data_IF_960534684044
#
_entry.id   IF_960534684044
#
_cell.length_a   1.000
_cell.length_b   1.000
_cell.length_c   1.000
_cell.angle_alpha   90.00
_cell.angle_beta   90.00
_cell.angle_gamma   90.00
#
_symmetry.space_group_name_H-M   'P 1'
#
loop_
_entity.id
_entity.type
_entity.pdbx_description
1 polymer ?
#
# COMPACT_ATOMS: atom_id res chain seq x y z
N UNK A 1 -6.25 -31.61 25.95
CA UNK A 1 -6.97 -29.85 26.55
C UNK A 1 -8.29 -31.28 27.16
N UNK A 2 -8.97 -31.26 28.29
CA UNK A 2 -10.11 -31.89 29.04
C UNK A 2 -11.02 -30.88 28.94
N UNK A 3 -11.12 -29.71 28.30
CA UNK A 3 -12.55 -28.67 28.20
C UNK A 3 -13.17 -28.47 27.17
N UNK A 4 -12.33 -29.54 25.94
CA UNK A 4 -13.33 -29.38 25.03
C UNK A 4 -14.50 -28.43 24.34
N UNK A 5 -14.10 -27.01 24.61
CA UNK A 5 -15.12 -25.93 24.78
C UNK A 5 -14.77 -25.66 22.97
N UNK A 6 -13.97 -25.83 22.37
CA UNK A 6 -13.92 -25.78 20.83
C UNK A 6 -14.83 -26.40 19.95
N UNK A 7 -15.04 -27.56 20.48
CA UNK A 7 -15.80 -28.66 19.71
C UNK A 7 -17.41 -28.44 19.80
N UNK A 8 -17.52 -28.09 21.38
CA UNK A 8 -18.73 -27.81 21.43
C UNK A 8 -19.32 -26.52 20.59
N UNK A 9 -18.79 -25.64 20.75
CA UNK A 9 -18.70 -24.29 19.97
C UNK A 9 -19.12 -24.02 18.23
N UNK A 10 -18.38 -25.45 18.12
CA UNK A 10 -18.45 -25.51 16.01
C UNK A 10 -19.54 -25.71 15.76
N UNK A 11 -20.29 -24.97 15.26
CA UNK A 11 -22.26 -25.21 14.41
C UNK A 11 -21.89 -26.11 13.47
N UNK A 12 -20.61 -26.30 12.35
CA UNK A 12 -20.42 -27.85 11.77
C UNK A 12 -19.56 -28.85 12.50
N UNK A 13 -19.63 -29.32 13.53
CA UNK A 13 -18.89 -30.39 13.64
C UNK A 13 -17.38 -30.34 13.44
N UNK A 14 -16.93 -29.72 12.72
CA UNK A 14 -15.44 -29.66 12.31
C UNK A 14 -14.48 -29.82 12.85
N UNK A 15 -14.61 -30.23 14.54
CA UNK A 15 -13.69 -30.30 15.24
C UNK A 15 -13.83 -31.85 16.19
N UNK A 16 -12.74 -32.15 15.95
CA UNK A 16 -12.22 -34.09 16.94
C UNK A 16 -11.24 -33.83 17.67
N UNK A 17 -11.04 -34.68 18.97
CA UNK A 17 -10.06 -34.77 19.65
C UNK A 17 -9.90 -36.02 19.35
N UNK A 18 -8.27 -36.18 19.27
CA UNK A 18 -7.50 -36.98 19.07
C UNK A 18 -6.29 -37.15 19.58
N UNK A 19 -5.85 -37.67 19.94
CA UNK A 19 -4.99 -38.40 21.58
C UNK A 19 -4.92 -36.55 22.31
N UNK A 20 -6.13 -36.59 23.06
CA UNK A 20 -6.02 -35.08 23.56
C UNK A 20 -5.49 -33.69 22.84
N UNK A 21 -5.69 -33.57 21.70
CA UNK A 21 -5.07 -32.87 20.88
C UNK A 21 -6.17 -32.36 20.07
N UNK A 22 -6.89 -31.05 19.55
CA UNK A 22 -7.94 -30.84 18.83
C UNK A 22 -7.46 -30.80 17.50
N UNK A 23 -8.16 -31.58 16.29
CA UNK A 23 -7.85 -31.29 15.15
C UNK A 23 -8.86 -30.78 14.38
N UNK A 24 -8.34 -29.90 13.62
CA UNK A 24 -9.94 -29.26 12.49
C UNK A 24 -9.98 -30.06 11.39
N UNK A 25 -11.10 -30.78 11.30
CA UNK A 25 -11.40 -30.98 9.69
C UNK A 25 -11.70 -29.73 8.80
N UNK A 26 -11.01 -29.51 7.90
CA UNK A 26 -10.73 -28.23 6.80
C UNK A 26 -11.79 -28.07 5.46
N UNK A 27 -12.63 -29.57 5.51
CA UNK A 27 -13.63 -29.76 4.10
C UNK A 27 -14.66 -29.49 5.43
N UNK A 28 -14.72 -29.50 6.42
CA UNK A 28 -16.07 -28.64 7.06
C UNK A 28 -15.94 -27.86 7.71
N UNK A 29 -14.64 -27.36 8.15
CA UNK A 29 -14.54 -25.82 8.63
C UNK A 29 -14.89 -24.41 7.91
N UNK A 30 -16.21 -23.47 8.56
CA UNK A 30 -16.43 -22.32 7.96
C UNK A 30 -15.64 -21.15 7.85
N UNK A 31 -14.53 -21.31 8.91
CA UNK A 31 -13.60 -20.43 9.28
C UNK A 31 -14.22 -19.22 10.25
N UNK A 32 -15.61 -19.42 10.92
CA UNK A 32 -16.30 -18.82 11.64
C UNK A 32 -15.49 -18.03 12.81
N UNK A 33 -14.75 -18.85 13.30
CA UNK A 33 -13.37 -18.07 14.47
C UNK A 33 -14.11 -18.69 15.80
N UNK A 34 -15.35 -19.12 15.95
CA UNK A 34 -16.00 -19.37 16.90
C UNK A 34 -14.91 -20.27 18.19
N UNK A 35 -14.54 -21.15 17.52
CA UNK A 35 -13.44 -21.93 18.84
C UNK A 35 -12.16 -21.69 18.74
N UNK A 36 -11.57 -20.33 18.13
CA UNK A 36 -10.75 -19.64 18.48
C UNK A 36 -10.90 -18.53 20.22
N UNK A 37 -12.11 -17.87 19.95
CA UNK A 37 -12.76 -17.43 20.95
C UNK A 37 -12.99 -18.18 22.27
N UNK A 38 -13.49 -19.08 21.75
CA UNK A 38 -13.99 -20.12 23.10
C UNK A 38 -12.76 -20.83 23.90
N UNK A 39 -11.83 -20.95 23.48
CA UNK A 39 -10.32 -22.16 23.29
C UNK A 39 -9.97 -20.36 24.70
N UNK A 40 -10.19 -21.01 26.15
CA UNK A 40 -9.31 -20.26 26.92
C UNK A 40 -7.97 -20.67 27.48
N UNK A 41 -7.35 -21.40 26.67
CA UNK A 41 -5.93 -21.45 26.74
C UNK A 41 -5.01 -20.46 25.15
N UNK A 42 -5.82 -20.07 24.66
CA UNK A 42 -5.53 -19.65 22.78
C UNK A 42 -4.77 -20.89 21.94
N UNK A 43 -5.17 -21.81 22.15
CA UNK A 43 -4.71 -23.13 21.47
C UNK A 43 -5.00 -23.55 20.55
N UNK A 44 -5.87 -22.59 19.76
CA UNK A 44 -6.88 -22.45 18.33
C UNK A 44 -5.98 -21.22 18.07
N UNK A 45 -5.83 -21.22 17.20
CA UNK A 45 -5.29 -19.55 16.17
C UNK A 45 -6.01 -19.68 14.98
N UNK A 46 -6.36 -18.69 14.59
CA UNK A 46 -6.98 -18.65 12.96
C UNK A 46 -6.13 -17.78 12.60
N UNK A 47 -5.31 -18.33 11.31
CA UNK A 47 -4.04 -17.64 10.30
C UNK A 47 -4.61 -17.27 9.23
N UNK A 48 -4.68 -16.13 9.43
CA UNK A 48 -5.22 -15.70 8.06
C UNK A 48 -3.71 -14.81 7.19
N UNK A 49 -3.97 -15.30 5.95
CA UNK A 49 -2.91 -14.97 4.78
C UNK A 49 -2.48 -13.39 4.98
N UNK A 50 -1.35 -12.94 5.03
CA UNK A 50 -0.72 -11.70 5.61
C UNK A 50 -1.06 -10.81 4.69
N UNK A 51 -1.45 -10.64 2.94
CA UNK A 51 -2.35 -10.10 2.41
C UNK A 51 -3.82 -9.74 2.92
N UNK A 52 -4.29 -10.84 2.81
CA UNK A 52 -5.29 -10.71 3.79
C UNK A 52 -5.83 -9.80 4.52
N UNK A 53 -5.19 -10.33 5.58
CA UNK A 53 -5.38 -9.46 7.38
C UNK A 53 -4.68 -7.98 6.90
N UNK A 54 -3.84 -7.76 5.55
CA UNK A 54 -3.55 -6.03 5.86
C UNK A 54 -4.62 -5.49 4.95
N UNK A 55 -5.05 -6.02 4.39
CA UNK A 55 -6.28 -5.37 3.56
C UNK A 55 -7.51 -4.48 4.29
N UNK A 56 -7.15 -3.62 4.28
CA UNK A 56 -8.16 -2.59 5.49
C UNK A 56 -9.87 -2.78 5.12
N UNK A 57 -9.69 -2.49 3.47
CA UNK A 57 -10.53 -2.47 2.69
C UNK A 57 -11.65 -3.65 2.31
N UNK A 58 -11.13 -5.02 2.88
CA UNK A 58 -11.43 -6.25 2.47
C UNK A 58 -11.41 -6.53 0.85
N UNK A 59 -10.22 -5.90 0.23
CA UNK A 59 -10.07 -5.97 -1.50
C UNK A 59 -9.64 -7.37 -1.76
N UNK A 60 -9.21 -8.36 -1.03
CA UNK A 60 -8.53 -9.42 -1.21
C UNK A 60 -9.34 -10.60 -0.89
N UNK A 61 -9.50 -11.54 -1.96
CA UNK A 61 -10.18 -12.60 -1.11
C UNK A 61 -8.97 -13.77 -1.64
N UNK A 62 -9.61 -14.97 -1.07
CA UNK A 62 -9.14 -16.27 -2.38
C UNK A 62 -10.14 -16.70 -3.37
N UNK A 63 -9.23 -17.34 -4.45
CA UNK A 63 -10.06 -17.90 -5.32
C UNK A 63 -10.22 -19.17 -4.84
N UNK A 64 -11.26 -20.58 -5.65
CA UNK A 64 -11.10 -21.63 -5.50
C UNK A 64 -9.66 -22.64 -5.26
N UNK A 65 -8.57 -22.00 -6.13
CA UNK A 65 -7.37 -22.71 -5.98
C UNK A 65 -6.29 -22.04 -5.29
N UNK A 66 -6.74 -21.63 -4.16
CA UNK A 66 -6.24 -20.49 -3.04
C UNK A 66 -5.20 -19.50 -3.62
N UNK A 67 -5.29 -18.92 -4.65
CA UNK A 67 -4.51 -17.79 -5.17
C UNK A 67 -5.15 -16.53 -4.73
N UNK A 68 -4.59 -15.34 -4.52
CA UNK A 68 -5.25 -14.28 -3.93
C UNK A 68 -6.00 -13.55 -5.50
N UNK A 69 -6.88 -12.78 -4.94
CA UNK A 69 -7.71 -12.15 -5.93
C UNK A 69 -8.22 -11.04 -5.42
N UNK A 70 -7.47 -10.13 -5.86
CA UNK A 70 -8.26 -8.32 -5.99
C UNK A 70 -8.91 -8.06 -6.51
N UNK A 71 -10.23 -7.59 -5.57
CA UNK A 71 -11.32 -7.03 -6.18
C UNK A 71 -11.01 -5.40 -6.83
N UNK A 72 -10.34 -4.69 -7.56
CA UNK A 72 -10.43 -3.47 -8.63
C UNK A 72 -11.42 -2.64 -7.84
N UNK A 73 -12.50 -2.97 -8.13
CA UNK A 73 -13.53 -1.75 -7.42
C UNK A 73 -13.08 -1.41 -5.65
N UNK A 74 -13.15 -2.25 -5.21
CA UNK A 74 -12.45 -1.71 -3.49
C UNK A 74 -11.48 -1.83 -3.47
N UNK A 75 -10.48 -2.08 -4.23
CA UNK A 75 -8.65 -1.53 -3.96
C UNK A 75 -8.57 -0.18 -4.08
N UNK A 76 -7.79 0.04 -3.45
CA UNK A 76 -7.62 1.36 -2.75
C UNK A 76 -6.11 1.93 -3.29
N UNK A 77 -5.75 0.44 -4.06
CA UNK A 77 -3.48 0.98 -4.16
C UNK A 77 -2.87 1.23 -3.46
N UNK A 78 -3.18 0.82 -2.20
CA UNK A 78 -2.70 1.55 -0.97
C UNK A 78 -0.69 0.63 -0.78
N UNK A 79 -0.61 -0.83 -1.69
CA UNK A 79 0.58 -1.15 -1.59
C UNK A 79 0.66 -2.28 -0.20
N UNK A 80 -0.41 -1.96 1.00
CA UNK A 80 0.00 -3.11 1.71
C UNK A 80 0.00 -4.54 1.83
N UNK A 81 -0.73 -4.69 0.94
CA UNK A 81 -0.55 -6.96 0.34
C UNK A 81 0.93 -6.96 -0.39
N UNK A 82 1.23 -6.04 -1.15
CA UNK A 82 2.65 -5.95 -1.10
C UNK A 82 3.45 -6.01 -0.58
N UNK A 83 3.91 -5.12 0.63
CA UNK A 83 4.62 -5.13 1.57
C UNK A 83 4.47 -6.18 2.92
N UNK A 84 3.56 -6.95 2.88
CA UNK A 84 3.19 -8.16 3.88
C UNK A 84 3.56 -9.13 3.02
N UNK A 85 3.45 -9.43 1.56
CA UNK A 85 3.77 -10.65 1.42
C UNK A 85 4.91 -10.72 0.94
N UNK A 86 5.34 -12.22 1.79
CA UNK A 86 7.09 -12.89 2.29
C UNK A 86 7.36 -13.42 1.14
N UNK A 87 6.76 -13.85 0.18
CA UNK A 87 6.77 -14.15 -1.14
C UNK A 87 7.23 -13.57 -2.51
N UNK A 88 6.86 -12.40 -1.91
CA UNK A 88 6.96 -11.78 -3.36
C UNK A 88 5.95 -12.07 -4.15
N UNK A 89 4.68 -13.06 -4.30
CA UNK A 89 3.87 -12.97 -5.08
C UNK A 89 2.69 -12.47 -5.31
N UNK A 90 2.61 -11.20 -4.97
CA UNK A 90 1.75 -9.72 -4.81
C UNK A 90 2.99 -8.73 -5.45
N UNK A 91 2.81 -8.15 -6.08
CA UNK A 91 3.70 -6.83 -6.79
C UNK A 91 3.24 -6.29 -7.46
N UNK A 92 3.68 -4.60 -7.55
CA UNK A 92 2.89 -3.46 -7.89
C UNK A 92 3.79 -3.81 -9.51
N UNK A 93 2.93 -2.67 -10.16
CA UNK A 93 3.50 -2.46 -11.76
C UNK A 93 4.68 -1.77 -11.65
N UNK A 94 6.34 -2.54 -11.75
CA UNK A 94 7.32 -2.25 -11.97
C UNK A 94 7.33 -1.16 -13.20
N UNK A 95 7.94 0.41 -13.07
CA UNK A 95 8.59 1.17 -14.19
C UNK A 95 9.77 1.33 -14.13
N UNK A 96 10.79 -0.47 -13.92
CA UNK A 96 12.14 -0.23 -13.66
C UNK A 96 12.56 -0.02 -15.54
N UNK A 97 12.01 -0.96 -16.48
CA UNK A 97 12.00 -1.22 -17.56
C UNK A 97 11.94 0.07 -18.44
N UNK A 98 10.95 1.05 -17.92
CA UNK A 98 11.03 2.12 -18.70
C UNK A 98 11.52 3.04 -18.39
N UNK A 99 11.94 3.03 -17.16
CA UNK A 99 13.20 4.65 -16.80
C UNK A 99 14.21 4.18 -17.17
N UNK A 100 14.80 2.75 -17.33
CA UNK A 100 15.93 2.36 -18.47
C UNK A 100 15.74 2.17 -19.10
N UNK A 101 14.62 2.57 -20.20
CA UNK A 101 14.95 2.83 -21.78
C UNK A 101 14.46 4.38 -22.09
N UNK A 102 14.32 5.04 -20.62
CA UNK A 102 14.52 6.70 -21.07
C UNK A 102 15.73 6.73 -20.82
N UNK A 103 16.43 6.67 -19.86
CA UNK A 103 17.84 7.02 -19.87
C UNK A 103 18.65 6.32 -20.86
N UNK A 104 18.35 5.26 -21.45
CA UNK A 104 19.49 4.93 -22.81
C UNK A 104 19.05 6.49 -24.05
N UNK A 105 17.72 6.14 -24.38
CA UNK A 105 17.15 7.38 -25.38
C UNK A 105 17.75 8.46 -24.63
N UNK A 106 18.06 8.99 -23.78
CA UNK A 106 18.91 10.52 -22.76
C UNK A 106 19.98 10.41 -23.63
N UNK A 107 20.52 9.38 -23.93
CA UNK A 107 22.35 8.96 -24.47
C UNK A 107 22.93 10.57 -23.71
N UNK A 108 22.78 10.22 -22.29
CA UNK A 108 23.49 10.47 -21.51
C UNK A 108 23.10 11.90 -21.29
N UNK A 109 22.24 12.23 -21.14
CA UNK A 109 21.44 13.41 -21.20
C UNK A 109 21.43 14.34 -22.45
N UNK A 110 22.45 13.84 -23.34
CA UNK A 110 22.62 14.83 -25.06
C UNK A 110 20.97 15.39 -25.60
N UNK A 111 20.38 13.84 -25.53
CA UNK A 111 19.14 14.30 -26.56
C UNK A 111 18.05 14.93 -25.70
N UNK A 112 18.20 14.77 -24.35
CA UNK A 112 17.25 15.49 -23.71
C UNK A 112 17.69 15.37 -21.87
N UNK A 113 16.90 16.53 -20.89
CA UNK A 113 17.66 16.28 -19.50
C UNK A 113 17.14 15.38 -19.18
N UNK A 114 17.03 14.04 -18.36
CA UNK A 114 16.59 13.15 -17.23
C UNK A 114 16.45 13.82 -15.80
N UNK A 115 15.27 14.10 -15.08
CA UNK A 115 15.11 14.02 -13.92
C UNK A 115 14.71 13.23 -12.74
N UNK A 116 15.26 13.46 -11.69
CA UNK A 116 14.77 12.47 -10.83
C UNK A 116 13.94 13.12 -9.81
N UNK A 117 12.31 12.94 -8.99
CA UNK A 117 12.03 13.76 -8.44
C UNK A 117 11.75 12.43 -6.98
N UNK A 118 12.65 12.81 -6.14
CA UNK A 118 12.40 11.80 -4.64
C UNK A 118 11.41 12.65 -4.05
N UNK A 119 10.90 11.30 -3.20
CA UNK A 119 9.93 11.73 -1.62
C UNK A 119 11.03 11.86 -0.63
N UNK A 120 10.78 12.71 0.24
CA UNK A 120 11.23 12.74 1.58
C UNK A 120 11.38 10.81 2.01
N UNK A 121 10.48 10.06 2.07
CA UNK A 121 10.34 8.80 2.47
C UNK A 121 11.54 7.80 1.79
N UNK A 122 12.42 8.11 0.98
CA UNK A 122 13.30 7.88 0.57
C UNK A 122 14.42 7.32 1.54
N UNK A 123 14.65 8.54 2.49
CA UNK A 123 15.52 8.54 3.75
C UNK A 123 15.64 6.83 4.17
N UNK A 124 14.07 6.66 4.78
CA UNK A 124 13.71 5.39 5.10
C UNK A 124 14.69 4.11 4.61
N UNK A 125 14.27 4.19 3.66
CA UNK A 125 14.95 2.73 2.33
C UNK A 125 16.28 3.10 2.36
N UNK A 126 16.99 3.85 3.23
CA UNK A 126 18.86 3.96 2.83
C UNK A 126 19.18 4.52 4.41
N UNK A 127 18.73 3.57 5.18
CA UNK A 127 19.00 4.12 6.67
C UNK A 127 20.47 3.71 6.58
N UNK A 128 21.52 3.19 5.95
CA UNK A 128 22.67 2.67 6.48
C UNK A 128 23.57 4.08 5.30
N UNK A 129 23.07 4.47 4.23
CA UNK A 129 23.49 6.08 3.57
C UNK A 129 22.94 7.26 4.10
N UNK A 130 23.57 8.40 3.50
CA UNK A 130 23.75 9.52 4.10
C UNK A 130 22.83 10.16 2.20
N UNK A 131 21.63 10.94 2.75
CA UNK A 131 21.16 11.65 1.69
C UNK A 131 21.93 11.58 0.51
N UNK A 132 23.11 12.26 0.79
CA UNK A 132 23.83 12.92 -0.18
C UNK A 132 24.40 12.17 -1.10
N UNK A 133 24.77 10.75 -0.24
CA UNK A 133 25.17 9.30 -0.86
C UNK A 133 24.15 8.63 -2.25
N UNK A 134 23.05 8.80 -1.68
CA UNK A 134 21.79 8.48 -2.15
C UNK A 134 21.56 9.35 -3.79
N UNK A 135 21.59 10.58 -3.61
CA UNK A 135 21.66 11.43 -4.39
C UNK A 135 22.60 11.37 -5.52
N UNK A 136 24.19 11.13 -5.31
CA UNK A 136 25.21 10.71 -5.83
C UNK A 136 24.73 9.14 -6.77
N UNK A 137 24.05 8.33 -5.80
CA UNK A 137 24.11 7.12 -6.54
C UNK A 137 23.21 7.42 -7.86
N UNK A 138 22.07 8.24 -7.46
CA UNK A 138 21.29 7.81 -8.50
C UNK A 138 21.38 9.11 -9.74
N UNK A 139 22.54 10.05 -9.44
CA UNK A 139 22.88 10.68 -10.42
C UNK A 139 23.60 9.55 -11.42
N UNK A 140 24.64 8.93 -10.74
CA UNK A 140 25.67 7.93 -11.39
C UNK A 140 25.00 6.77 -12.16
N UNK A 141 23.80 6.65 -12.30
CA UNK A 141 22.30 5.70 -12.90
C UNK A 141 22.17 6.04 -14.06
N UNK A 142 22.42 7.89 -14.43
CA UNK A 142 22.44 9.06 -15.60
C UNK A 142 21.13 9.68 -15.46
N UNK A 143 21.11 9.83 -14.44
CA UNK A 143 19.98 10.99 -14.29
C UNK A 143 20.88 12.36 -14.42
N UNK A 144 20.05 13.91 -14.75
CA UNK A 144 21.04 14.49 -14.83
C UNK A 144 20.73 15.48 -13.96
N UNK A 145 19.87 15.33 -13.04
CA UNK A 145 19.42 15.72 -11.44
C UNK A 145 18.42 15.59 -10.54
N UNK A 146 18.77 15.74 -9.14
CA UNK A 146 17.62 14.83 -8.32
C UNK A 146 17.08 16.21 -7.48
N UNK A 147 16.12 16.36 -7.81
CA UNK A 147 14.97 17.62 -7.10
C UNK A 147 14.28 16.67 -6.06
N UNK A 148 14.29 17.29 -5.02
CA UNK A 148 13.05 16.88 -3.55
C UNK A 148 11.88 17.10 -3.78
N UNK A 149 10.79 16.40 -3.83
CA UNK A 149 8.97 16.51 -3.88
C UNK A 149 9.15 17.53 -3.07
N UNK A 150 9.71 17.64 -1.62
CA UNK A 150 9.43 18.57 -0.72
C UNK A 150 9.08 20.23 -1.08
N UNK A 151 9.78 20.22 -2.22
CA UNK A 151 9.63 22.04 -2.60
C UNK A 151 8.69 21.94 -3.54
N UNK A 152 8.49 20.89 -4.25
CA UNK A 152 6.97 21.03 -4.76
C UNK A 152 5.35 21.00 -3.81
N UNK A 153 6.11 20.15 -2.23
CA UNK A 153 4.86 20.11 -1.48
C UNK A 153 4.52 21.49 -0.51
N UNK A 154 6.02 22.29 -0.60
CA UNK A 154 5.59 23.79 0.09
C UNK A 154 4.93 24.46 -1.11
N UNK A 155 4.43 24.68 -2.37
CA UNK A 155 3.98 24.80 -3.03
C UNK A 155 2.50 24.84 -2.90
N UNK A 156 1.85 23.11 -2.73
CA UNK A 156 0.95 22.70 -3.31
C UNK A 156 0.39 22.70 -1.38
N UNK A 157 0.62 23.33 -0.10
CA UNK A 157 0.80 23.66 0.92
C UNK A 157 -0.23 24.63 0.80
N UNK A 158 0.77 25.55 -0.17
CA UNK A 158 0.54 27.45 -0.25
C UNK A 158 -1.05 27.36 -1.06
N UNK A 159 -1.19 27.05 -2.25
CA UNK A 159 -2.43 26.74 -2.80
C UNK A 159 -3.84 26.13 -1.91
N UNK A 160 -3.62 24.90 -1.32
CA UNK A 160 -4.27 23.83 -0.38
C UNK A 160 -5.17 24.97 1.12
N UNK A 161 -3.95 25.60 1.12
CA UNK A 161 -4.32 26.94 2.34
C UNK A 161 -5.31 28.13 1.73
N UNK A 162 -4.95 28.81 0.74
CA UNK A 162 -6.12 29.04 0.46
C UNK A 162 -7.22 28.62 0.04
N UNK A 163 -7.76 27.94 -0.71
CA UNK A 163 -8.53 26.88 -0.91
C UNK A 163 -9.20 26.79 0.49
N UNK A 164 -8.33 26.12 1.29
CA UNK A 164 -9.17 26.28 2.49
C UNK A 164 -10.10 27.39 3.38
N UNK A 165 -9.21 28.32 2.97
CA UNK A 165 -9.78 29.65 3.55
C UNK A 165 -11.28 30.07 3.05
N UNK A 166 -11.46 29.68 1.38
CA UNK A 166 -11.97 29.97 0.56
C UNK A 166 -13.64 28.66 1.28
N UNK A 167 -13.10 27.40 1.13
CA UNK A 167 -14.00 26.19 1.51
C UNK A 167 -14.77 25.99 2.88
N UNK A 168 -13.26 26.20 3.56
CA UNK A 168 -13.72 25.96 5.70
C UNK A 168 -13.70 25.39 5.35
N UNK A 169 -13.44 23.45 4.66
CA UNK A 169 -13.11 22.52 4.85
C UNK A 169 -11.92 22.03 3.88
N UNK A 170 -11.29 21.21 4.17
CA UNK A 170 -10.66 20.66 2.77
C UNK A 170 -9.54 19.40 3.22
N UNK A 171 -9.85 18.32 2.39
CA UNK A 171 -9.02 16.77 2.44
C UNK A 171 -7.94 17.25 1.39
N UNK A 172 -6.54 16.74 1.49
CA UNK A 172 -5.43 16.85 0.78
C UNK A 172 -5.48 15.85 -0.23
N UNK A 173 -5.09 16.17 -1.23
CA UNK A 173 -5.24 15.05 -2.63
C UNK A 173 -3.49 14.69 -2.93
N UNK A 174 -2.73 14.85 -2.03
CA UNK A 174 -1.32 13.96 -2.62
C UNK A 174 -1.45 13.11 -2.26
N UNK A 175 -2.03 12.16 -1.78
CA UNK A 175 -2.22 10.55 -1.82
C UNK A 175 -3.21 9.57 -2.46
N UNK A 176 -2.43 9.38 -3.48
CA UNK A 176 -3.56 8.94 -4.07
C UNK A 176 -4.73 7.40 -3.94
N UNK A 177 -4.23 6.72 -2.90
CA UNK A 177 -4.79 5.87 -2.39
C UNK A 177 -5.73 6.57 -0.97
N UNK A 178 -5.67 7.58 -0.57
CA UNK A 178 -6.45 8.14 0.27
C UNK A 178 -7.60 9.20 -0.63
N UNK A 179 -7.73 9.46 -1.80
CA UNK A 179 -8.58 9.57 -2.76
C UNK A 179 -9.40 8.72 -3.29
N UNK A 180 -8.91 7.46 -3.70
CA UNK A 180 -9.34 6.54 -4.40
C UNK A 180 -10.34 5.42 -2.84
N UNK A 181 -9.69 5.91 -1.72
CA UNK A 181 -10.86 5.70 -0.79
C UNK A 181 -12.08 6.61 0.01
N UNK A 182 -11.52 7.93 0.04
CA UNK A 182 -13.06 8.76 0.51
C UNK A 182 -13.99 8.22 -1.06
N UNK A 183 -13.60 8.19 -2.48
CA UNK A 183 -14.23 8.12 -3.25
C UNK A 183 -15.03 6.81 -3.09
N UNK A 184 -14.88 5.83 -3.02
CA UNK A 184 -15.02 4.99 -2.69
C UNK A 184 -15.82 4.38 -1.39
N UNK A 185 -15.46 4.47 -0.87
CA UNK A 185 -16.28 4.83 0.78
C UNK A 185 -17.19 5.85 1.39
N UNK A 186 -16.90 7.21 0.93
CA UNK A 186 -17.50 7.78 1.53
C UNK A 186 -17.74 8.74 0.26
N UNK A 187 -18.34 8.94 -0.75
CA UNK A 187 -18.39 9.77 -1.96
C UNK A 187 -19.09 11.43 -1.60
N UNK A 188 -19.61 11.34 -0.04
CA UNK A 188 -20.36 12.58 -0.27
C UNK A 188 -18.92 13.24 0.69
N UNK A 189 -18.32 12.95 0.58
CA UNK A 189 -16.96 13.52 1.15
C UNK A 189 -15.90 14.08 -0.02
N UNK A 190 -16.59 13.67 -1.09
CA UNK A 190 -15.34 14.06 -1.93
C UNK A 190 -15.07 15.14 -2.56
N UNK A 191 -16.53 16.43 -2.32
CA UNK A 191 -16.02 17.53 -2.91
C UNK A 191 -14.98 18.54 -1.79
N UNK A 192 -14.69 17.74 -0.92
CA UNK A 192 -13.76 18.57 -0.04
C UNK A 192 -12.27 17.83 0.07
N UNK A 193 -12.31 17.21 -1.25
CA UNK A 193 -10.91 16.97 -1.86
C UNK A 193 -10.34 17.66 -2.57
N UNK A 194 -8.96 18.56 -2.68
CA UNK A 194 -8.36 19.18 -3.04
C UNK A 194 -8.23 19.25 -4.30
N UNK A 195 -7.89 19.83 -5.15
CA UNK A 195 -7.79 19.91 -6.86
C UNK A 195 -6.81 20.32 -7.36
N UNK A 196 -5.41 20.76 -5.90
CA UNK A 196 -4.56 21.58 -6.08
C UNK A 196 -3.58 19.89 -7.14
N UNK A 197 -2.96 20.31 -8.15
CA UNK A 197 -1.45 19.95 -8.14
C UNK A 197 -0.88 18.69 -7.23
N UNK A 198 -0.59 17.64 -7.38
CA UNK A 198 0.44 16.64 -6.20
C UNK A 198 1.93 17.44 -6.36
N UNK A 199 2.41 16.94 -4.65
CA UNK A 199 3.68 18.00 -4.97
C UNK A 199 4.90 17.23 -5.83
N UNK A 200 4.48 16.20 -6.66
CA UNK A 200 5.62 15.76 -7.85
C UNK A 200 5.11 16.22 -9.26
N UNK A 201 3.70 16.69 -9.19
CA UNK A 201 3.13 17.31 -10.63
C UNK A 201 4.11 19.08 -10.23
N UNK A 202 4.11 19.98 -8.88
CA UNK A 202 4.43 21.09 -8.54
C UNK A 202 5.95 21.40 -8.76
N UNK A 203 6.52 20.12 -8.24
CA UNK A 203 8.03 20.12 -8.81
C UNK A 203 8.51 19.73 -10.23
N UNK A 204 7.62 19.26 -10.91
CA UNK A 204 7.98 18.93 -12.39
C UNK A 204 7.64 19.99 -12.89
N UNK A 205 6.63 20.53 -12.87
CA UNK A 205 6.06 22.30 -13.25
C UNK A 205 7.37 23.29 -13.28
N UNK A 206 8.38 23.21 -12.28
CA UNK A 206 9.22 23.85 -11.38
C UNK A 206 10.10 23.61 -12.70
N UNK A 207 10.77 22.21 -12.15
CA UNK A 207 12.04 21.82 -13.38
C UNK A 207 11.62 22.29 -14.58
N UNK A 208 10.71 21.72 -15.53
CA UNK A 208 10.11 22.72 -16.74
C UNK A 208 10.34 24.39 -16.73
N UNK A 209 9.85 24.65 -15.97
CA UNK A 209 10.32 26.52 -15.59
C UNK A 209 11.66 26.68 -15.70
N UNK A 210 12.64 25.96 -15.14
CA UNK A 210 14.12 26.04 -14.99
C UNK A 210 14.80 25.52 -16.44
#
# INVERSE_FOLDING_TARGET
CIVHRCQNVCPKNAITIVDKHAVVDKEKCIECGKCTKACPYGAIIQQHRPCVASCKVGAICMDVNKKALIDNNKCIACGACVYQCPFGAISDKSLVLETIDILKKSDNNKNYKVYAVIAPAIVSQFNYARIEQVVTGIKKLGFHQVVEAALGADITLWHEANEFKEKGMLTTSCCPSFVMFIEKNFPTLAKYISHNPSPMVEAAKLIKAS
#
